data_IF_931961118399
#
_entry.id   IF_931961118399
#
_cell.length_a   1.000
_cell.length_b   1.000
_cell.length_c   1.000
_cell.angle_alpha   90.00
_cell.angle_beta   90.00
_cell.angle_gamma   90.00
#
_symmetry.space_group_name_H-M   'P 1'
#
loop_
_entity.id
_entity.type
_entity.pdbx_description
1 polymer ?
#
# COMPACT_ATOMS: atom_id res chain seq x y z
N UNK A 1 49.74 -21.48 22.93
CA UNK A 1 48.17 -21.19 22.66
C UNK A 1 47.78 -20.14 22.59
N UNK A 2 47.19 -19.35 21.20
CA UNK A 2 46.59 -18.28 21.51
C UNK A 2 45.25 -17.89 21.75
N UNK A 3 44.43 -16.85 22.20
CA UNK A 3 43.23 -16.73 22.67
C UNK A 3 42.31 -16.61 21.27
N UNK A 4 41.34 -17.20 21.40
CA UNK A 4 40.38 -17.08 20.41
C UNK A 4 39.13 -15.89 20.67
N UNK A 5 39.79 -14.64 20.11
CA UNK A 5 38.54 -13.26 20.05
C UNK A 5 37.13 -13.31 19.33
N UNK A 6 35.92 -13.41 20.13
CA UNK A 6 35.12 -14.32 19.99
C UNK A 6 34.43 -12.69 19.45
N UNK A 7 34.24 -12.86 17.62
CA UNK A 7 33.92 -11.62 17.02
C UNK A 7 31.85 -11.22 17.60
N UNK A 8 31.69 -10.27 18.08
CA UNK A 8 30.65 -9.52 18.65
C UNK A 8 30.04 -9.09 17.06
N UNK A 9 29.56 -10.27 16.65
CA UNK A 9 28.26 -9.76 15.16
C UNK A 9 27.35 -8.79 16.01
N UNK A 10 27.46 -7.56 15.76
CA UNK A 10 26.69 -6.45 15.93
C UNK A 10 25.50 -6.54 15.29
N UNK A 11 24.32 -7.10 15.04
CA UNK A 11 23.01 -7.25 14.79
C UNK A 11 22.73 -5.16 14.07
N UNK A 12 23.24 -5.27 13.16
CA UNK A 12 22.10 -4.12 12.03
C UNK A 12 21.06 -3.86 11.98
N UNK A 13 20.39 -3.23 13.14
CA UNK A 13 18.63 -3.14 13.04
C UNK A 13 18.55 -2.38 11.58
N UNK A 14 17.57 -3.00 10.90
CA UNK A 14 17.21 -2.64 9.61
C UNK A 14 15.64 -1.77 10.33
N UNK A 15 16.00 -0.82 10.29
CA UNK A 15 15.11 0.04 10.53
C UNK A 15 14.30 0.38 8.99
N UNK A 16 13.30 -1.11 9.16
CA UNK A 16 12.09 -0.80 8.58
C UNK A 16 11.33 0.52 8.29
N UNK A 17 11.28 1.32 7.00
CA UNK A 17 10.66 2.39 6.94
C UNK A 17 8.51 1.65 7.35
N UNK A 18 8.22 2.59 8.26
CA UNK A 18 6.91 2.52 8.93
C UNK A 18 5.91 2.27 7.23
N UNK A 19 5.18 1.10 7.35
CA UNK A 19 4.31 0.87 6.28
C UNK A 19 2.73 0.55 6.88
N UNK A 20 2.32 1.90 6.24
CA UNK A 20 0.80 1.98 6.47
C UNK A 20 -0.09 1.63 5.57
N UNK A 21 -1.27 0.83 6.22
CA UNK A 21 -2.31 0.07 5.53
C UNK A 21 -3.17 1.40 5.69
N UNK A 22 -4.32 1.69 4.74
CA UNK A 22 -5.42 2.27 4.57
C UNK A 22 -6.53 1.34 4.46
N UNK A 23 -7.70 1.43 5.45
CA UNK A 23 -8.81 0.79 5.56
C UNK A 23 -9.72 1.25 5.37
N UNK A 24 -10.96 1.02 4.82
CA UNK A 24 -12.20 1.70 4.38
C UNK A 24 -13.41 0.84 5.36
N UNK A 25 -14.00 1.71 6.51
CA UNK A 25 -14.88 1.39 7.63
C UNK A 25 -16.26 1.97 6.78
N UNK A 26 -17.17 0.61 6.29
CA UNK A 26 -18.54 1.07 6.46
C UNK A 26 -19.13 0.78 7.35
N UNK A 27 -20.08 1.42 8.35
CA UNK A 27 -20.72 1.28 9.10
C UNK A 27 -21.97 1.69 9.48
N UNK A 28 -23.22 1.37 10.48
CA UNK A 28 -24.59 2.85 10.47
C UNK A 28 -23.88 4.18 10.77
N UNK A 29 -23.03 4.52 11.39
CA UNK A 29 -22.22 6.07 11.75
C UNK A 29 -22.20 6.43 10.52
N UNK A 30 -21.65 5.74 8.85
CA UNK A 30 -21.21 6.18 7.86
C UNK A 30 -20.12 5.23 7.62
N UNK A 31 -19.30 6.10 6.50
CA UNK A 31 -17.60 5.73 5.51
C UNK A 31 -16.61 6.64 6.55
N UNK A 32 -15.94 5.57 6.86
CA UNK A 32 -14.66 5.92 7.07
C UNK A 32 -13.57 5.89 6.48
N UNK A 33 -12.03 6.27 6.83
CA UNK A 33 -10.97 6.01 6.49
C UNK A 33 -10.42 5.89 7.90
N UNK A 34 -9.81 4.41 7.66
CA UNK A 34 -8.48 4.50 8.97
C UNK A 34 -6.63 3.76 8.25
N UNK A 35 -6.12 4.51 8.96
CA UNK A 35 -5.11 3.82 8.55
C UNK A 35 -4.58 2.71 9.70
N UNK A 36 -3.59 1.86 9.41
CA UNK A 36 -3.03 1.16 10.53
C UNK A 36 -2.02 0.28 10.09
N UNK A 37 -1.19 0.73 11.18
CA UNK A 37 -0.06 -0.01 10.81
C UNK A 37 0.78 -1.97 11.19
N UNK A 38 -0.07 -1.88 12.40
CA UNK A 38 -0.01 -3.19 12.92
C UNK A 38 -1.63 -3.62 13.23
N UNK A 39 -1.77 -5.16 13.36
CA UNK A 39 -2.84 -5.72 13.71
C UNK A 39 -4.15 -4.91 14.92
N UNK A 40 -2.69 -4.80 16.08
CA UNK A 40 -3.07 -4.46 17.56
C UNK A 40 -4.11 -2.94 17.40
N UNK A 41 -2.95 -2.02 16.30
CA UNK A 41 -3.47 -0.63 15.89
C UNK A 41 -4.71 -0.65 15.15
N UNK A 42 -5.20 -1.59 14.84
CA UNK A 42 -6.51 -1.40 13.75
C UNK A 42 -7.23 -2.33 14.53
N UNK A 43 -7.01 -3.30 15.14
CA UNK A 43 -8.13 -3.32 16.35
C UNK A 43 -8.58 -2.73 17.18
N UNK A 44 -7.80 -1.63 18.08
CA UNK A 44 -8.40 -0.65 18.53
C UNK A 44 -9.06 0.60 17.85
N UNK A 45 -8.85 0.73 16.35
CA UNK A 45 -9.52 1.78 15.36
C UNK A 45 -10.55 1.22 15.35
N UNK A 46 -11.02 -0.06 14.82
CA UNK A 46 -12.43 -0.75 14.94
C UNK A 46 -13.10 -0.74 16.44
N UNK A 47 -12.71 -1.10 17.37
CA UNK A 47 -13.29 -1.12 18.57
C UNK A 47 -14.58 -0.08 18.27
N UNK A 48 -13.80 1.56 18.64
CA UNK A 48 -15.33 2.18 18.55
C UNK A 48 -16.01 2.29 17.15
N UNK A 49 -15.83 2.21 15.90
CA UNK A 49 -16.48 2.27 14.59
C UNK A 49 -17.18 1.02 14.48
N UNK A 50 -17.26 0.12 15.30
CA UNK A 50 -18.03 -1.56 15.14
C UNK A 50 -18.51 -1.80 16.75
N UNK A 51 -18.99 -0.65 17.73
CA UNK A 51 -19.12 -1.08 18.70
C UNK A 51 -20.32 -2.33 19.19
N UNK A 52 -21.37 -2.51 18.19
CA UNK A 52 -22.40 -3.89 18.12
C UNK A 52 -21.20 -5.02 18.11
N UNK A 53 -20.22 -5.48 17.49
CA UNK A 53 -19.10 -6.63 17.70
C UNK A 53 -18.11 -6.69 18.91
N UNK A 54 -18.45 -8.25 19.19
CA UNK A 54 -17.97 -8.58 20.19
C UNK A 54 -16.14 -8.43 20.19
N UNK A 55 -15.75 -8.04 21.66
CA UNK A 55 -14.28 -7.94 21.24
C UNK A 55 -13.41 -9.02 20.44
N UNK A 56 -13.84 -10.45 20.81
CA UNK A 56 -12.66 -11.38 19.73
C UNK A 56 -13.36 -11.48 18.45
N UNK A 57 -14.25 -10.81 17.68
CA UNK A 57 -14.55 -10.66 16.71
C UNK A 57 -13.66 -9.94 15.97
N UNK A 58 -14.19 -8.50 16.67
CA UNK A 58 -13.44 -7.23 16.10
C UNK A 58 -11.85 -8.07 15.64
N UNK A 59 -11.30 -8.44 16.87
CA UNK A 59 -9.85 -9.06 16.69
C UNK A 59 -9.93 -10.01 15.25
N UNK A 60 -10.65 -10.94 15.07
CA UNK A 60 -10.61 -12.23 13.92
C UNK A 60 -10.63 -11.45 12.73
N UNK A 61 -11.33 -10.20 12.60
CA UNK A 61 -11.24 -9.24 11.73
C UNK A 61 -10.46 -8.53 11.40
N UNK A 62 -9.68 -8.34 12.02
CA UNK A 62 -8.58 -7.37 12.03
C UNK A 62 -7.65 -8.05 11.75
N UNK A 63 -7.37 -9.24 11.92
CA UNK A 63 -6.87 -10.18 11.88
C UNK A 63 -6.86 -10.54 9.91
N UNK A 64 -8.19 -10.79 10.01
CA UNK A 64 -8.44 -11.22 8.30
C UNK A 64 -7.88 -10.33 7.35
N UNK A 65 -8.02 -9.38 7.40
CA UNK A 65 -7.89 -7.51 6.82
C UNK A 65 -6.15 -7.34 6.81
N UNK A 66 -5.34 -7.76 7.94
CA UNK A 66 -4.04 -7.01 7.80
C UNK A 66 -3.06 -8.37 7.73
N UNK A 67 -3.67 -9.57 7.77
CA UNK A 67 -2.57 -11.29 7.46
C UNK A 67 -3.33 -11.52 6.12
N UNK A 68 -4.64 -11.52 5.77
CA UNK A 68 -4.79 -12.67 4.65
C UNK A 68 -5.49 -11.63 3.61
N UNK A 69 -5.29 -10.22 3.90
CA UNK A 69 -5.70 -9.05 3.03
C UNK A 69 -7.20 -9.58 2.28
N UNK A 70 -7.78 -10.14 3.27
CA UNK A 70 -9.48 -10.38 3.46
C UNK A 70 -10.40 -9.12 2.85
N UNK A 71 -11.66 -8.75 2.51
CA UNK A 71 -12.52 -8.12 2.74
C UNK A 71 -13.62 -8.57 3.20
N UNK A 72 -13.80 -8.03 4.54
CA UNK A 72 -15.34 -8.55 5.30
C UNK A 72 -16.14 -7.59 5.13
N UNK A 73 -17.44 -8.55 4.72
CA UNK A 73 -19.35 -7.76 4.73
C UNK A 73 -20.12 -8.33 5.62
N UNK A 74 -20.41 -7.52 6.47
CA UNK A 74 -22.05 -8.34 6.92
C UNK A 74 -23.12 -7.54 6.43
N UNK A 75 -24.73 -7.63 6.96
CA UNK A 75 -25.46 -6.97 6.94
C UNK A 75 -25.59 -5.32 7.07
N UNK A 76 -24.76 -4.79 8.28
CA UNK A 76 -24.75 -3.22 8.41
C UNK A 76 -23.26 -2.81 8.38
N UNK A 77 -22.56 -3.62 7.95
CA UNK A 77 -20.94 -2.88 8.08
C UNK A 77 -20.18 -3.63 6.87
N UNK A 78 -18.93 -3.40 7.04
CA UNK A 78 -17.65 -3.93 5.99
C UNK A 78 -16.45 -3.03 5.90
N UNK A 79 -15.59 -3.85 6.15
CA UNK A 79 -14.50 -3.38 5.92
C UNK A 79 -13.77 -4.22 5.18
N UNK A 80 -12.51 -3.03 4.57
CA UNK A 80 -12.52 -3.41 3.32
C UNK A 80 -10.49 -2.61 2.83
N UNK A 81 -9.47 -3.23 2.65
CA UNK A 81 -8.37 -3.16 2.50
C UNK A 81 -8.44 -1.73 1.40
N UNK A 82 -7.66 -0.63 1.17
CA UNK A 82 -7.94 0.43 0.04
C UNK A 82 -6.19 0.44 -0.63
N UNK A 83 -5.51 0.06 0.55
CA UNK A 83 -4.40 0.19 -0.06
C UNK A 83 -2.98 0.51 1.03
N UNK A 84 -1.40 0.85 0.10
CA UNK A 84 -0.40 0.72 1.27
C UNK A 84 0.31 2.16 1.07
N UNK A 85 0.59 3.15 2.09
CA UNK A 85 1.21 4.40 2.38
C UNK A 85 2.69 3.79 2.82
N UNK A 86 3.35 4.07 1.65
CA UNK A 86 5.24 3.77 1.67
C UNK A 86 5.78 5.34 2.11
N UNK A 87 6.36 5.43 3.18
CA UNK A 87 7.02 6.78 3.05
C UNK A 87 8.51 6.81 3.08
N UNK A 88 9.08 7.33 1.96
CA UNK A 88 10.32 7.52 1.47
C UNK A 88 10.97 9.15 2.16
N UNK A 89 11.69 8.59 3.24
CA UNK A 89 12.91 9.86 3.47
C UNK A 89 13.46 10.68 2.68
N UNK A 90 12.73 11.86 2.29
CA UNK A 90 13.62 12.56 0.95
C UNK A 90 15.18 13.06 1.58
N UNK A 91 15.94 12.83 1.32
CA UNK A 91 17.95 12.90 1.29
C UNK A 91 17.42 13.62 -0.35
N UNK A 92 17.58 14.34 -0.52
CA UNK A 92 17.32 15.65 -2.13
C UNK A 92 18.99 15.81 -2.07
N UNK A 93 19.42 15.72 -3.49
CA UNK A 93 19.11 16.24 -3.87
C UNK A 93 18.81 15.19 -5.73
N UNK A 94 17.44 15.80 -6.36
CA UNK A 94 16.87 14.65 -7.64
C UNK A 94 17.85 14.34 -8.61
N UNK A 95 17.62 13.04 -8.84
CA UNK A 95 17.56 12.40 -10.26
C UNK A 95 16.62 12.03 -10.55
N UNK A 96 16.08 12.47 -12.06
CA UNK A 96 15.07 12.67 -12.94
C UNK A 96 14.40 11.36 -12.64
N UNK A 97 13.29 11.00 -12.94
CA UNK A 97 12.21 10.35 -13.58
C UNK A 97 12.93 9.84 -14.70
N UNK A 98 13.48 9.09 -15.58
CA UNK A 98 13.38 8.63 -17.10
C UNK A 98 12.48 7.81 -17.16
N UNK A 99 11.35 8.82 -17.49
CA UNK A 99 10.04 8.33 -18.60
C UNK A 99 11.10 7.38 -19.85
N UNK A 100 11.19 6.57 -19.79
CA UNK A 100 11.41 5.32 -20.98
C UNK A 100 9.74 5.41 -21.97
N UNK A 101 9.53 6.48 -22.33
CA UNK A 101 8.37 5.83 -23.05
C UNK A 101 8.41 5.80 -24.57
N UNK A 102 8.41 4.17 -24.67
CA UNK A 102 8.65 4.31 -26.17
C UNK A 102 8.23 2.61 -26.11
N UNK A 103 7.01 2.40 -27.15
CA UNK A 103 6.14 2.94 -28.14
C UNK A 103 5.25 1.65 -28.76
N UNK A 104 4.22 2.10 -28.35
CA UNK A 104 2.97 1.20 -28.91
C UNK A 104 2.33 1.89 -30.12
N UNK A 105 2.39 1.75 -30.86
CA UNK A 105 1.15 1.88 -32.02
C UNK A 105 1.58 1.73 -33.20
N UNK A 106 0.37 0.60 -33.78
CA UNK A 106 0.48 0.10 -35.45
C UNK A 106 0.11 0.71 -36.01
N UNK A 107 0.14 0.74 -37.16
CA UNK A 107 -0.83 1.05 -38.54
C UNK A 107 -0.11 1.88 -39.68
N UNK A 108 -0.26 1.73 -41.13
CA UNK A 108 0.42 2.68 -41.94
C UNK A 108 -0.96 3.03 -42.67
N UNK A 109 -1.23 4.16 -42.45
CA UNK A 109 -1.67 4.97 -43.82
C UNK A 109 -1.40 5.54 -45.00
N UNK A 110 -1.83 5.08 -45.83
CA UNK A 110 -1.67 5.45 -47.55
C UNK A 110 -2.81 7.05 -47.02
N UNK A 111 -2.26 7.89 -47.73
CA UNK A 111 -2.88 8.80 -48.43
C UNK A 111 -1.73 9.61 -49.52
N UNK A 112 -1.93 9.86 -50.84
CA UNK A 112 -1.27 10.31 -51.98
C UNK A 112 -1.21 11.81 -51.51
N UNK A 113 -0.47 12.53 -51.97
CA UNK A 113 -0.90 13.93 -52.44
C UNK A 113 1.07 14.43 -52.71
N UNK A 114 1.53 14.03 -53.90
CA UNK A 114 2.59 15.22 -54.74
C UNK A 114 2.00 15.85 -55.78
N UNK A 115 1.43 16.55 -56.22
CA UNK A 115 1.73 17.65 -57.08
C UNK A 115 2.94 18.10 -57.90
N UNK A 116 3.35 17.73 -59.15
CA UNK A 116 4.62 18.85 -59.52
C UNK A 116 4.11 19.71 -59.38
N UNK A 117 5.60 20.31 -59.05
CA UNK A 117 6.28 21.89 -58.79
C UNK A 117 7.43 21.83 -60.11
N UNK A 118 7.09 22.63 -61.13
CA UNK A 118 8.00 23.52 -62.22
C UNK A 118 9.41 23.82 -61.82
N UNK A 119 10.34 23.33 -62.12
CA UNK A 119 11.14 24.67 -62.73
C UNK A 119 11.75 24.11 -63.97
#
# INVERSE_FOLDING_TARGET
MPPKTKAKKSASTSSSKPVRTVYEVISPQGRREIEASTTVDLTELLTPLLPALEPYTIRAVARLLSLERANVTAVDWSVKRLGVLVFEAVNQPSRSSSHRASKATAGPETEEHEAAMNV
#
